data_IF_230302899342
#
_entry.id   IF_230302899342
#
_cell.length_a   1.000
_cell.length_b   1.000
_cell.length_c   1.000
_cell.angle_alpha   90.00
_cell.angle_beta   90.00
_cell.angle_gamma   90.00
#
_symmetry.space_group_name_H-M   'P 1'
#
loop_
_entity.id
_entity.type
_entity.pdbx_description
1 polymer ?
#
# COMPACT_ATOMS: atom_id res chain seq x y z
N UNK A 1 30.47 -20.51 -2.04
CA UNK A 1 30.80 -19.61 -1.60
C UNK A 1 30.72 -18.09 -2.54
N UNK A 2 30.06 -18.28 -3.48
CA UNK A 2 29.33 -17.36 -4.28
C UNK A 2 28.66 -15.79 -4.27
N UNK A 3 27.75 -16.52 -3.08
CA UNK A 3 26.61 -15.80 -3.05
C UNK A 3 27.22 -14.53 -1.69
N UNK A 4 28.49 -14.25 -1.46
CA UNK A 4 28.84 -13.32 -0.51
C UNK A 4 29.47 -12.01 -0.99
N UNK A 5 29.35 -11.94 -2.20
CA UNK A 5 29.63 -10.35 -3.19
C UNK A 5 28.72 -9.70 -3.88
N UNK A 6 27.56 -10.26 -3.60
CA UNK A 6 26.42 -9.79 -4.40
C UNK A 6 25.91 -8.50 -3.53
N UNK A 7 25.92 -7.15 -3.94
CA UNK A 7 25.22 -6.03 -3.24
C UNK A 7 24.25 -6.27 -2.72
N UNK A 8 23.04 -5.55 -1.55
CA UNK A 8 21.90 -5.49 -1.35
C UNK A 8 21.64 -4.79 -2.65
N UNK A 9 20.86 -5.88 -3.84
CA UNK A 9 20.04 -5.86 -4.71
C UNK A 9 19.19 -4.57 -4.55
N UNK A 10 18.49 -3.57 -5.86
CA UNK A 10 17.78 -2.69 -5.69
C UNK A 10 16.20 -3.12 -5.38
N UNK A 11 15.69 -2.18 -5.07
CA UNK A 11 14.11 -2.71 -4.52
C UNK A 11 13.31 -1.68 -5.11
N UNK A 12 12.14 -2.43 -5.76
CA UNK A 12 11.20 -1.50 -6.27
C UNK A 12 9.91 -1.39 -5.26
N UNK A 13 9.45 0.16 -5.27
CA UNK A 13 8.32 0.78 -4.95
C UNK A 13 7.85 1.03 -5.89
N UNK A 14 6.03 0.79 -5.78
CA UNK A 14 5.13 1.45 -6.70
C UNK A 14 5.37 2.67 -6.64
N UNK A 15 4.61 3.70 -7.49
CA UNK A 15 4.13 4.87 -7.68
C UNK A 15 3.04 5.36 -6.57
N UNK A 16 2.95 6.17 -5.98
CA UNK A 16 2.31 6.38 -5.01
C UNK A 16 2.14 5.78 -4.14
N UNK A 17 2.37 4.67 -3.74
CA UNK A 17 2.30 3.63 -2.48
C UNK A 17 3.23 4.41 -1.20
N UNK A 18 3.01 4.26 -0.09
CA UNK A 18 3.49 4.93 0.64
C UNK A 18 4.12 3.59 1.74
N UNK A 19 5.52 3.42 1.95
CA UNK A 19 6.15 2.94 3.21
C UNK A 19 6.70 2.74 4.13
N UNK A 20 6.87 4.31 4.50
CA UNK A 20 6.81 4.54 6.12
C UNK A 20 7.90 5.86 5.21
N UNK A 21 8.58 6.42 6.61
CA UNK A 21 10.09 7.32 6.26
C UNK A 21 11.20 6.83 5.78
N UNK A 22 11.40 5.74 5.85
CA UNK A 22 12.80 5.41 5.17
C UNK A 22 13.20 5.77 4.48
N UNK A 23 14.67 6.71 4.24
CA UNK A 23 15.02 7.65 3.35
C UNK A 23 15.49 6.69 2.15
N UNK A 24 15.60 5.56 1.87
CA UNK A 24 15.82 4.49 0.79
C UNK A 24 14.22 4.52 -0.13
N UNK A 25 12.94 4.38 0.22
CA UNK A 25 11.92 4.34 0.24
C UNK A 25 11.15 5.78 -0.49
N UNK A 26 11.90 7.27 0.49
CA UNK A 26 11.73 8.44 0.21
C UNK A 26 11.84 8.70 -1.50
N UNK A 27 11.64 7.86 -2.49
CA UNK A 27 11.85 8.43 -4.03
C UNK A 27 10.74 9.27 -4.73
N UNK A 28 10.88 10.42 -5.49
CA UNK A 28 9.76 10.62 -5.95
C UNK A 28 9.11 9.43 -7.32
N UNK A 29 7.49 9.73 -7.05
CA UNK A 29 7.00 9.19 -8.49
C UNK A 29 7.18 9.76 -9.60
N UNK A 30 8.00 9.23 -10.00
CA UNK A 30 8.09 9.94 -11.87
C UNK A 30 7.54 8.93 -12.93
N UNK A 31 7.04 9.91 -13.85
CA UNK A 31 6.44 9.35 -14.97
C UNK A 31 7.72 9.19 -15.90
N UNK A 32 7.67 7.79 -16.12
CA UNK A 32 8.61 6.77 -17.32
C UNK A 32 9.28 5.54 -16.19
N UNK A 33 9.72 4.74 -17.38
CA UNK A 33 10.52 3.58 -16.66
C UNK A 33 11.84 3.89 -15.92
N UNK A 34 12.38 4.93 -16.25
CA UNK A 34 14.00 5.24 -16.06
C UNK A 34 13.98 6.27 -14.61
N UNK A 35 12.87 6.56 -13.78
CA UNK A 35 13.36 6.92 -12.94
C UNK A 35 14.01 6.99 -11.77
N UNK A 36 15.21 6.48 -12.41
CA UNK A 36 16.49 6.22 -10.88
C UNK A 36 16.39 7.01 -10.00
N UNK A 37 15.65 6.68 -8.70
CA UNK A 37 16.12 6.77 -7.29
C UNK A 37 16.30 8.93 -7.23
N UNK A 38 15.30 9.30 -7.63
CA UNK A 38 15.10 10.37 -7.41
C UNK A 38 14.43 10.77 -5.45
N UNK A 39 15.65 11.71 -4.98
CA UNK A 39 14.71 11.97 -3.25
C UNK A 39 13.52 12.77 -3.40
N UNK A 40 12.58 12.04 -2.85
CA UNK A 40 11.47 13.10 -2.61
C UNK A 40 11.28 14.03 -1.47
N UNK A 41 11.84 13.91 -0.34
CA UNK A 41 12.09 14.78 0.70
C UNK A 41 13.73 15.45 0.66
N UNK A 42 13.56 17.05 0.93
CA UNK A 42 14.73 17.43 0.89
C UNK A 42 15.64 17.14 2.28
N UNK A 43 16.96 16.76 1.54
CA UNK A 43 17.65 16.18 3.26
C UNK A 43 18.15 14.70 2.57
N UNK A 44 17.32 14.02 2.03
CA UNK A 44 17.92 13.13 1.36
C UNK A 44 19.12 12.75 0.41
N UNK A 45 19.96 12.03 1.13
CA UNK A 45 21.17 12.12 0.01
C UNK A 45 20.71 11.32 -1.15
N UNK A 46 20.73 11.19 -2.22
CA UNK A 46 21.15 10.37 -3.72
C UNK A 46 21.56 8.74 -3.51
N UNK A 47 22.55 8.65 -2.93
CA UNK A 47 23.11 7.60 -2.25
C UNK A 47 22.14 6.75 -1.55
N UNK A 48 21.22 6.99 -0.97
CA UNK A 48 20.53 6.43 -0.29
C UNK A 48 19.12 5.97 -0.92
N UNK A 49 18.93 6.76 -2.52
CA UNK A 49 17.80 6.26 -2.93
C UNK A 49 17.28 5.77 -4.55
N UNK A 50 19.18 5.48 -4.78
CA UNK A 50 19.71 5.05 -6.27
C UNK A 50 19.31 3.79 -6.13
N UNK A 51 18.90 2.51 -5.48
CA UNK A 51 18.95 1.37 -5.20
C UNK A 51 17.19 1.72 -5.21
N UNK A 52 16.68 2.35 -5.68
CA UNK A 52 15.03 2.27 -5.31
C UNK A 52 14.36 2.61 -6.49
N UNK A 53 13.96 1.68 -7.11
CA UNK A 53 13.40 1.86 -8.77
C UNK A 53 11.80 2.66 -8.26
N UNK A 54 10.99 3.10 -9.15
CA UNK A 54 10.09 3.32 -9.24
C UNK A 54 8.89 2.93 -10.72
N UNK A 55 7.92 2.10 -10.20
CA UNK A 55 6.64 1.86 -11.89
C UNK A 55 5.54 1.83 -11.21
N UNK A 56 4.70 2.20 -12.34
CA UNK A 56 3.87 2.73 -12.35
C UNK A 56 2.54 1.94 -11.60
N UNK A 57 1.61 2.30 -11.01
CA UNK A 57 0.73 1.27 -9.86
C UNK A 57 -0.02 0.71 -11.50
N UNK A 58 -0.94 -0.54 -11.25
CA UNK A 58 -1.41 -1.44 -12.79
C UNK A 58 -0.69 -1.41 -13.81
N UNK A 59 0.22 -1.15 -13.75
CA UNK A 59 0.99 -1.77 -15.06
C UNK A 59 2.06 -2.58 -14.90
N UNK A 60 1.75 -3.60 -15.35
CA UNK A 60 2.57 -4.91 -15.13
C UNK A 60 4.36 -4.91 -16.36
N UNK A 61 3.33 -4.20 -17.45
CA UNK A 61 4.38 -4.08 -18.49
C UNK A 61 6.08 -2.97 -17.95
N UNK A 62 5.40 -2.60 -17.17
CA UNK A 62 6.57 -1.14 -16.81
C UNK A 62 7.58 -1.59 -16.01
N UNK A 63 6.74 -2.89 -15.23
CA UNK A 63 7.47 -3.83 -14.26
C UNK A 63 8.54 -4.61 -15.35
N UNK A 64 7.88 -5.47 -16.11
CA UNK A 64 8.65 -6.67 -16.76
C UNK A 64 9.98 -5.39 -17.96
N UNK A 65 9.06 -4.59 -18.30
CA UNK A 65 10.37 -4.09 -18.63
C UNK A 65 11.80 -3.05 -17.80
N UNK A 66 11.29 -3.33 -16.49
CA UNK A 66 12.46 -2.43 -15.29
C UNK A 66 13.11 -3.78 -15.71
N UNK A 67 12.67 -5.08 -14.62
CA UNK A 67 13.29 -6.30 -14.58
C UNK A 67 14.35 -6.58 -15.58
N UNK A 68 13.74 -6.34 -17.24
CA UNK A 68 14.56 -6.54 -18.26
C UNK A 68 15.74 -5.68 -18.05
N UNK A 69 15.48 -4.53 -17.91
CA UNK A 69 16.72 -3.29 -17.83
C UNK A 69 17.85 -3.62 -16.69
N UNK A 70 17.37 -4.10 -15.41
CA UNK A 70 18.34 -4.84 -14.64
C UNK A 70 18.34 -6.02 -14.52
N UNK A 71 18.51 -6.85 -15.12
CA UNK A 71 18.66 -8.04 -14.85
C UNK A 71 19.81 -8.68 -13.72
N UNK A 72 19.11 -9.68 -12.56
CA UNK A 72 19.86 -10.46 -11.18
C UNK A 72 19.91 -9.11 -10.32
N UNK A 73 19.93 -7.64 -10.76
CA UNK A 73 19.98 -6.93 -9.85
C UNK A 73 18.75 -6.17 -8.56
N UNK A 74 17.23 -6.89 -9.03
CA UNK A 74 16.10 -6.78 -8.00
C UNK A 74 15.94 -7.25 -7.45
N UNK A 75 16.25 -7.19 -6.03
CA UNK A 75 15.95 -7.85 -4.91
C UNK A 75 14.58 -8.12 -4.26
N UNK A 76 13.28 -7.28 -4.32
CA UNK A 76 12.52 -7.41 -3.95
C UNK A 76 11.50 -6.01 -4.44
N UNK A 77 10.34 -6.73 -4.69
CA UNK A 77 9.39 -5.23 -5.42
C UNK A 77 8.03 -5.26 -4.21
N UNK A 78 8.25 -4.31 -3.48
CA UNK A 78 7.24 -3.84 -2.59
C UNK A 78 5.95 -2.97 -3.30
N UNK A 79 5.01 -2.91 -2.70
CA UNK A 79 3.73 -2.29 -2.92
C UNK A 79 2.41 -2.93 -1.94
N UNK A 80 1.50 -1.62 -1.32
CA UNK A 80 0.46 -2.06 -1.27
C UNK A 80 -0.26 -2.88 -1.84
N UNK A 81 -1.30 -3.63 -1.76
CA UNK A 81 -1.75 -4.20 -2.73
C UNK A 81 -3.18 -3.89 -3.19
N UNK A 82 -3.68 -3.11 -2.12
CA UNK A 82 -4.50 -1.59 -2.72
C UNK A 82 -3.75 -0.27 -2.21
N UNK A 83 -3.66 0.21 -2.85
CA UNK A 83 -2.97 1.52 -2.79
C UNK A 83 -4.05 2.55 -1.97
N UNK A 84 -3.78 2.96 -0.84
CA UNK A 84 -4.66 4.05 -0.04
C UNK A 84 -3.64 5.25 -0.01
N UNK A 85 -2.47 5.71 -0.65
CA UNK A 85 -1.71 6.98 0.01
C UNK A 85 -2.06 8.14 -1.85
N UNK A 86 -2.34 7.30 -2.46
CA UNK A 86 -3.20 8.05 -3.41
C UNK A 86 -4.18 8.36 -3.91
N UNK A 87 -5.52 8.04 -2.61
CA UNK A 87 -6.30 7.55 -2.95
C UNK A 87 -6.60 6.45 -2.55
N UNK A 88 -7.99 5.74 -2.63
CA UNK A 88 -7.64 4.54 -2.85
C UNK A 88 -7.67 3.66 -4.07
N UNK A 89 -6.72 2.72 -4.72
CA UNK A 89 -7.10 2.85 -5.88
C UNK A 89 -7.02 0.98 -5.72
N UNK A 90 -7.50 0.28 -6.39
CA UNK A 90 -7.84 -1.50 -6.07
C UNK A 90 -6.80 -1.95 -7.17
N UNK A 91 -5.89 -2.50 -7.25
CA UNK A 91 -5.60 -3.18 -8.14
C UNK A 91 -6.37 -3.86 -9.52
N UNK A 92 -5.87 -3.55 -10.78
CA UNK A 92 -6.68 -3.97 -12.05
C UNK A 92 -6.80 -5.45 -12.09
N UNK A 93 -7.35 -6.25 -12.29
CA UNK A 93 -7.23 -8.00 -12.62
C UNK A 93 -6.05 -8.15 -13.72
N UNK A 94 -5.73 -9.10 -12.88
CA UNK A 94 -4.51 -10.14 -12.81
C UNK A 94 -3.30 -9.21 -12.61
N UNK A 95 -3.28 -8.25 -12.15
CA UNK A 95 -1.65 -7.37 -11.66
C UNK A 95 -1.14 -8.05 -10.78
N UNK A 96 -1.72 -8.28 -9.64
CA UNK A 96 -1.02 -9.03 -8.53
C UNK A 96 -0.80 -10.68 -9.28
N UNK A 97 -1.62 -11.06 -9.78
CA UNK A 97 -1.13 -12.42 -10.13
C UNK A 97 0.27 -12.35 -10.91
N UNK A 98 0.04 -11.27 -12.04
CA UNK A 98 1.33 -11.01 -12.76
C UNK A 98 2.90 -10.53 -12.27
N UNK A 99 2.25 -10.11 -11.00
CA UNK A 99 3.43 -9.43 -10.14
C UNK A 99 4.35 -10.84 -9.39
N UNK A 100 3.48 -11.47 -9.02
CA UNK A 100 3.58 -13.08 -8.45
C UNK A 100 4.45 -14.07 -9.41
N UNK A 101 3.66 -14.03 -10.60
CA UNK A 101 4.28 -15.24 -11.38
C UNK A 101 5.87 -14.61 -11.78
N UNK A 102 5.75 -13.05 -12.57
CA UNK A 102 7.12 -12.45 -12.77
C UNK A 102 8.10 -12.65 -11.37
N UNK A 103 8.02 -12.13 -10.38
CA UNK A 103 8.49 -12.55 -8.61
C UNK A 103 9.40 -13.42 -8.55
N UNK A 104 8.12 -14.77 -9.47
CA UNK A 104 8.38 -16.59 -9.42
C UNK A 104 9.22 -16.76 -10.36
N UNK A 105 9.58 -15.85 -11.31
CA UNK A 105 10.37 -16.86 -12.60
C UNK A 105 11.98 -15.85 -12.43
N UNK A 106 12.05 -14.81 -11.91
CA UNK A 106 13.43 -13.94 -12.23
C UNK A 106 13.77 -14.14 -10.25
N UNK A 107 13.15 -14.69 -9.38
CA UNK A 107 13.93 -14.90 -8.41
C UNK A 107 13.67 -13.86 -7.45
N UNK A 108 12.65 -12.75 -7.77
CA UNK A 108 12.47 -11.72 -7.19
C UNK A 108 11.74 -11.89 -6.03
N UNK A 109 12.14 -11.29 -4.45
CA UNK A 109 10.93 -11.30 -3.22
C UNK A 109 9.66 -10.05 -3.32
N UNK A 110 8.58 -10.89 -3.54
CA UNK A 110 7.24 -9.97 -3.89
C UNK A 110 6.93 -9.94 -2.19
N UNK A 111 6.74 -8.21 -1.84
CA UNK A 111 6.82 -7.94 -0.52
C UNK A 111 5.06 -7.06 -0.67
N UNK A 112 4.01 -7.41 0.21
CA UNK A 112 2.54 -6.34 0.42
C UNK A 112 2.78 -6.00 1.54
N UNK A 113 2.97 -4.19 1.41
CA UNK A 113 2.40 -3.52 2.27
C UNK A 113 0.94 -3.67 2.92
N UNK A 114 0.82 -4.28 3.92
CA UNK A 114 -0.31 -4.74 4.50
C UNK A 114 -0.90 -3.28 5.45
N UNK A 115 0.02 -2.22 5.96
CA UNK A 115 -0.03 -1.62 6.81
C UNK A 115 -1.77 -0.87 6.93
N UNK A 116 -2.25 -0.95 5.45
CA UNK A 116 -3.62 -0.04 5.53
C UNK A 116 -4.65 -0.93 5.45
N UNK A 117 -4.19 -2.42 4.25
CA UNK A 117 -5.18 -3.22 3.77
C UNK A 117 -5.33 -4.56 5.13
N UNK A 118 -4.31 -5.02 6.04
CA UNK A 118 -4.11 -5.97 7.09
C UNK A 118 -5.12 -6.04 7.59
N UNK A 119 -5.98 -7.14 8.21
CA UNK A 119 -6.77 -6.61 9.46
C UNK A 119 -8.51 -6.01 9.38
N UNK A 120 -8.21 -4.58 7.97
CA UNK A 120 -9.43 -3.88 7.68
C UNK A 120 -10.19 -3.91 6.02
N UNK A 121 -9.32 -5.06 5.35
CA UNK A 121 -10.61 -5.08 4.39
C UNK A 121 -10.76 -6.56 4.13
N UNK A 122 -10.25 -7.26 4.99
CA UNK A 122 -10.14 -8.95 5.62
C UNK A 122 -9.69 -9.33 7.19
N UNK A 123 -10.31 -10.51 7.62
CA UNK A 123 -9.34 -10.74 8.67
C UNK A 123 -7.48 -11.44 8.29
N UNK A 124 -8.01 -11.83 6.95
CA UNK A 124 -6.70 -12.79 6.46
C UNK A 124 -6.06 -11.74 5.62
N UNK A 125 -6.27 -10.82 5.17
CA UNK A 125 -5.75 -8.80 4.13
C UNK A 125 -5.84 -9.25 3.24
N UNK A 126 -5.66 -8.46 2.54
CA UNK A 126 -5.75 -8.43 0.93
C UNK A 126 -4.92 -9.53 0.17
N UNK A 127 -4.04 -10.10 0.51
CA UNK A 127 -3.13 -11.22 0.10
C UNK A 127 -4.15 -12.27 -0.06
N UNK A 128 -5.27 -12.58 1.05
CA UNK A 128 -6.35 -13.51 0.88
C UNK A 128 -7.39 -13.02 0.11
N UNK A 129 -7.91 -11.92 0.12
CA UNK A 129 -8.62 -11.61 -0.87
C UNK A 129 -8.88 -11.65 -2.26
N UNK A 130 -7.62 -11.53 -2.56
CA UNK A 130 -6.83 -11.51 -4.26
C UNK A 130 -6.31 -12.83 -4.39
N UNK A 131 -5.92 -13.79 -3.53
CA UNK A 131 -5.42 -15.09 -3.27
C UNK A 131 -4.21 -14.84 -4.34
N UNK A 132 -3.53 -13.98 -4.00
CA UNK A 132 -1.82 -14.01 -4.21
C UNK A 132 -0.88 -13.94 -2.56
N UNK A 133 -0.20 -14.89 -2.52
CA UNK A 133 0.86 -14.78 -1.81
C UNK A 133 1.82 -14.49 -1.65
N UNK A 134 2.17 -13.18 -0.88
CA UNK A 134 3.58 -12.60 -0.86
C UNK A 134 4.53 -13.56 -0.05
N UNK A 135 6.15 -13.29 -0.51
CA UNK A 135 7.19 -13.94 0.52
C UNK A 135 7.00 -12.86 1.80
N UNK A 136 6.77 -11.66 1.64
CA UNK A 136 6.35 -10.90 2.84
C UNK A 136 5.79 -10.02 2.83
N UNK A 137 5.23 -9.91 4.54
CA UNK A 137 3.93 -8.91 4.74
C UNK A 137 4.07 -8.02 5.55
N UNK A 138 4.41 -6.95 5.71
CA UNK A 138 4.30 -5.64 6.52
C UNK A 138 2.87 -5.45 7.18
N UNK A 139 2.58 -4.84 8.26
CA UNK A 139 1.26 -4.90 9.25
C UNK A 139 1.97 -3.62 9.70
N UNK A 140 0.60 -2.86 10.17
CA UNK A 140 0.19 -1.44 11.01
C UNK A 140 -1.16 -1.32 11.26
N UNK A 141 -1.35 -0.04 12.04
CA UNK A 141 -2.38 0.54 12.08
C UNK A 141 -3.64 -0.35 12.81
N UNK A 142 -4.35 -0.85 12.21
CA UNK A 142 -5.27 -2.04 12.81
C UNK A 142 -4.62 -3.11 13.80
N UNK A 143 -3.43 -3.43 13.21
CA UNK A 143 -3.07 -4.67 14.30
C UNK A 143 -2.57 -3.84 15.82
N UNK A 144 -2.75 -2.43 16.08
CA UNK A 144 -1.92 -2.19 17.28
C UNK A 144 -3.21 -1.58 17.96
N UNK A 145 -4.46 -1.71 17.77
CA UNK A 145 -5.65 -1.40 18.30
C UNK A 145 -5.49 0.21 18.97
N UNK A 146 -5.29 0.86 17.96
CA UNK A 146 -5.28 2.22 18.80
C UNK A 146 -3.20 2.54 19.03
N UNK A 147 -2.75 2.02 19.12
CA UNK A 147 -1.40 1.96 19.80
C UNK A 147 -0.22 1.70 18.51
N UNK A 148 1.17 2.39 18.99
CA UNK A 148 1.75 2.05 17.63
C UNK A 148 2.71 0.92 17.67
N UNK A 149 2.03 -0.25 16.61
CA UNK A 149 2.50 -1.21 16.60
C UNK A 149 2.98 -1.85 15.21
N UNK A 150 3.97 -2.06 14.53
CA UNK A 150 4.19 -2.66 13.21
C UNK A 150 4.98 -3.76 13.56
N UNK A 151 4.60 -4.66 12.37
CA UNK A 151 4.78 -6.38 12.36
C UNK A 151 5.17 -6.48 10.86
N UNK A 152 6.17 -7.43 10.95
CA UNK A 152 6.70 -7.94 9.81
C UNK A 152 6.59 -9.61 9.84
N UNK A 153 6.50 -10.52 8.53
CA UNK A 153 6.44 -11.73 8.74
C UNK A 153 6.50 -12.16 7.18
N UNK A 154 6.47 -13.62 7.25
CA UNK A 154 6.73 -14.16 5.52
C UNK A 154 7.11 -15.77 5.58
N UNK A 155 7.73 -15.94 4.58
CA UNK A 155 8.38 -17.18 4.48
C UNK A 155 9.10 -17.67 5.82
N UNK A 156 9.53 -18.90 6.51
CA UNK A 156 10.14 -19.09 7.08
C UNK A 156 11.50 -19.05 6.98
N UNK A 157 12.36 -19.17 5.86
CA UNK A 157 13.45 -18.78 5.28
C UNK A 157 13.92 -17.84 5.19
N UNK A 158 13.03 -17.00 4.80
CA UNK A 158 13.60 -15.50 4.82
C UNK A 158 13.33 -14.78 6.56
N UNK A 159 12.67 -15.47 7.38
CA UNK A 159 12.49 -14.80 8.54
C UNK A 159 13.46 -15.47 9.84
N UNK A 160 14.09 -16.64 9.48
CA UNK A 160 15.51 -17.28 10.05
C UNK A 160 16.39 -16.21 10.05
N UNK A 161 16.49 -15.54 8.93
CA UNK A 161 17.44 -14.80 8.83
C UNK A 161 17.70 -13.38 9.72
N UNK A 162 16.66 -13.41 10.49
CA UNK A 162 16.35 -11.98 11.45
C UNK A 162 17.02 -12.76 12.36
N UNK A 163 17.65 -11.24 13.23
CA UNK A 163 18.27 -11.54 14.91
C UNK A 163 17.44 -12.32 15.66
N UNK A 164 17.89 -13.15 16.83
CA UNK A 164 18.78 -13.96 16.69
C UNK A 164 18.88 -14.98 15.90
N UNK A 165 18.42 -15.17 15.06
CA UNK A 165 18.17 -16.42 14.74
C UNK A 165 18.90 -16.48 12.95
N UNK A 166 19.56 -15.47 12.81
CA UNK A 166 19.92 -14.84 11.90
C UNK A 166 20.72 -13.42 11.59
N UNK A 167 21.62 -13.28 10.69
CA UNK A 167 22.62 -12.26 10.88
C UNK A 167 22.18 -10.96 10.34
N UNK A 168 20.88 -10.60 9.93
CA UNK A 168 20.20 -9.29 9.74
C UNK A 168 19.20 -8.76 11.07
N UNK A 169 20.46 -7.65 11.46
CA UNK A 169 20.20 -6.72 12.50
C UNK A 169 18.84 -5.91 12.85
N UNK A 170 17.96 -6.50 13.46
CA UNK A 170 16.14 -6.02 13.88
C UNK A 170 16.57 -5.72 14.99
N UNK A 171 16.05 -4.55 15.69
CA UNK A 171 16.06 -3.77 17.19
C UNK A 171 14.76 -2.37 17.10
N UNK A 172 14.15 -2.89 17.98
CA UNK A 172 13.75 -0.89 18.46
C UNK A 172 13.12 -1.07 20.12
N UNK A 173 13.50 -0.29 20.65
CA UNK A 173 13.39 0.30 21.66
C UNK A 173 12.35 -0.10 22.58
N UNK A 174 10.64 0.02 21.46
CA UNK A 174 9.36 -0.01 21.96
C UNK A 174 8.67 -1.30 20.98
N UNK A 175 9.76 -2.33 20.74
CA UNK A 175 9.23 -2.82 19.87
C UNK A 175 8.29 -4.33 20.65
N UNK A 176 7.90 -4.90 20.60
CA UNK A 176 7.16 -6.20 21.74
C UNK A 176 6.61 -5.21 23.11
N UNK A 177 6.54 -3.78 22.99
CA UNK A 177 5.89 -2.78 24.03
C UNK A 177 4.73 -3.73 24.68
N UNK A 178 4.38 -3.92 25.92
CA UNK A 178 3.36 -4.96 26.61
C UNK A 178 2.31 -4.51 26.18
N UNK A 179 2.02 -3.19 26.49
CA UNK A 179 0.70 -1.95 26.05
C UNK A 179 0.18 -2.08 25.43
N UNK A 180 0.95 -2.10 24.15
CA UNK A 180 0.78 -1.81 22.51
C UNK A 180 -0.18 -2.91 22.19
N UNK A 181 1.63 -4.32 22.53
CA UNK A 181 1.32 -5.98 22.21
C UNK A 181 -0.42 -6.59 22.82
N UNK A 182 -0.71 -5.88 24.32
CA UNK A 182 -1.59 -6.09 24.80
C UNK A 182 -3.35 -5.82 23.76
N UNK A 183 -2.75 -4.63 23.50
CA UNK A 183 -4.38 -3.43 22.68
C UNK A 183 -4.46 -4.64 21.14
N UNK A 184 -3.36 -4.74 21.06
CA UNK A 184 -3.27 -5.59 19.44
C UNK A 184 -3.63 -6.75 19.53
N UNK A 185 -3.42 -7.59 20.65
CA UNK A 185 -3.69 -8.79 21.09
C UNK A 185 -5.36 -8.77 20.51
N UNK A 186 -5.90 -7.80 21.81
CA UNK A 186 -7.38 -7.77 22.06
C UNK A 186 -7.91 -7.02 21.06
N UNK A 187 -7.65 -6.42 20.29
CA UNK A 187 -8.33 -5.98 18.37
C UNK A 187 -8.43 -7.26 17.70
N UNK A 188 -7.29 -7.86 17.81
CA UNK A 188 -7.46 -9.28 16.81
C UNK A 188 -8.24 -9.93 17.48
N UNK A 189 -8.31 -10.08 18.66
CA UNK A 189 -9.45 -11.38 19.37
C UNK A 189 -11.09 -11.04 19.00
N UNK A 190 -11.05 -9.58 19.19
CA UNK A 190 -12.20 -8.83 18.81
C UNK A 190 -12.46 -9.11 17.53
N UNK A 191 -11.59 -9.05 16.46
CA UNK A 191 -12.03 -8.85 14.96
C UNK A 191 -12.40 -10.44 14.53
N UNK A 192 -11.60 -11.73 15.08
CA UNK A 192 -12.02 -12.48 14.91
C UNK A 192 -13.25 -13.70 15.54
N UNK A 193 -13.51 -12.65 16.58
CA UNK A 193 -14.88 -13.49 16.94
C UNK A 193 -16.23 -12.87 16.44
N UNK A 194 -16.16 -10.97 15.84
CA UNK A 194 -17.12 -10.84 15.60
C UNK A 194 -17.08 -10.47 14.36
N UNK A 195 -16.19 -10.85 13.25
CA UNK A 195 -15.88 -10.86 11.66
C UNK A 195 -16.86 -9.81 11.18
N UNK A 196 -16.33 -8.63 11.32
CA UNK A 196 -17.46 -7.43 11.41
C UNK A 196 -17.22 -6.98 9.63
N UNK A 197 -16.45 -7.74 9.09
CA UNK A 197 -16.24 -7.43 7.35
C UNK A 197 -17.08 -7.46 6.58
N UNK A 198 -18.22 -8.63 6.51
CA UNK A 198 -19.53 -8.51 5.69
C UNK A 198 -20.41 -7.20 5.47
N UNK A 199 -20.36 -6.80 7.12
CA UNK A 199 -21.21 -5.63 7.72
C UNK A 199 -20.12 -4.70 7.33
N UNK A 200 -18.94 -4.32 7.54
CA UNK A 200 -18.13 -3.26 7.03
C UNK A 200 -18.18 -3.17 5.44
N UNK A 201 -18.35 -3.75 4.66
CA UNK A 201 -18.11 -3.68 3.02
C UNK A 201 -19.70 -3.58 2.79
N UNK A 202 -20.44 -3.93 3.09
CA UNK A 202 -21.81 -3.49 3.41
C UNK A 202 -22.29 -1.86 3.48
N UNK A 203 -21.74 -1.91 4.83
CA UNK A 203 -21.85 -0.10 4.85
C UNK A 203 -21.21 0.79 3.98
N UNK A 204 -20.16 0.55 3.28
CA UNK A 204 -18.91 1.22 2.27
C UNK A 204 -19.91 0.96 0.78
N UNK A 205 -20.46 0.15 0.70
CA UNK A 205 -21.17 0.10 -0.63
C UNK A 205 -22.01 0.70 -0.97
N UNK A 206 -22.79 0.69 0.50
CA UNK A 206 -24.21 1.74 0.41
C UNK A 206 -23.95 3.61 0.94
N UNK A 207 -22.37 3.48 1.66
CA UNK A 207 -22.08 4.56 1.15
C UNK A 207 -21.22 5.23 0.05
N UNK A 208 -21.12 4.74 -0.94
CA UNK A 208 -20.84 4.61 -2.14
C UNK A 208 -21.74 5.12 -3.16
N UNK A 209 -22.88 3.99 -3.06
CA UNK A 209 -23.79 3.95 -3.89
C UNK A 209 -24.60 5.04 -3.68
N UNK A 210 -24.48 5.74 -2.53
CA UNK A 210 -25.27 6.98 -1.89
C UNK A 210 -24.50 7.94 -2.49
N UNK A 211 -23.37 8.24 -2.06
CA UNK A 211 -22.35 9.52 -2.75
C UNK A 211 -22.23 9.27 -4.31
N UNK A 212 -22.74 8.20 -5.52
CA UNK A 212 -22.08 8.53 -6.81
C UNK A 212 -24.12 8.56 -7.26
N UNK A 213 -25.01 8.50 -6.64
CA UNK A 213 -26.43 8.56 -7.42
C UNK A 213 -26.73 10.25 -6.80
N UNK A 214 -26.42 11.13 -5.54
CA UNK A 214 -26.04 12.27 -5.31
C UNK A 214 -24.99 12.96 -6.46
N UNK A 215 -24.34 12.32 -6.74
CA UNK A 215 -23.05 13.38 -7.64
C UNK A 215 -23.67 13.14 -9.03
N UNK A 216 -24.11 11.91 -9.67
CA UNK A 216 -24.85 11.66 -10.81
C UNK A 216 -26.46 12.84 -10.77
N UNK A 217 -26.99 12.84 -9.51
CA UNK A 217 -28.46 13.55 -9.64
C UNK A 217 -28.08 15.17 -10.05
N UNK A 218 -26.47 15.65 -9.67
CA UNK A 218 -25.91 16.87 -9.98
C UNK A 218 -25.22 17.08 -10.98
N UNK A 219 -25.14 16.20 -11.78
CA UNK A 219 -24.19 15.70 -13.07
C UNK A 219 -22.41 16.55 -12.69
N UNK A 220 -22.37 15.96 -11.09
CA UNK A 220 -21.18 16.25 -10.82
C UNK A 220 -19.83 14.77 -11.34
N UNK A 221 -19.35 14.59 -11.89
CA UNK A 221 -18.46 13.40 -12.16
C UNK A 221 -17.57 13.12 -10.75
N UNK A 222 -17.73 11.78 -10.47
CA UNK A 222 -17.50 11.04 -9.12
C UNK A 222 -17.38 9.53 -9.74
N UNK A 223 -16.16 9.24 -9.20
CA UNK A 223 -15.79 7.58 -9.18
C UNK A 223 -15.56 7.12 -7.68
N UNK A 224 -16.03 6.16 -7.87
CA UNK A 224 -16.28 5.46 -5.98
C UNK A 224 -15.83 4.23 -6.02
N UNK A 225 -14.76 3.79 -5.09
CA UNK A 225 -14.83 2.20 -5.19
C UNK A 225 -14.59 1.98 -3.42
N UNK A 226 -14.84 0.63 -3.00
CA UNK A 226 -14.80 0.10 -1.91
C UNK A 226 -14.07 -1.10 -1.79
N UNK A 227 -13.71 -1.30 -0.62
CA UNK A 227 -13.04 -3.06 -0.39
C UNK A 227 -13.45 -3.15 1.42
N UNK A 228 -13.81 -3.85 1.32
CA UNK A 228 -14.00 -4.53 2.64
C UNK A 228 -14.17 -3.45 3.61
N UNK A 229 -13.70 -2.65 4.48
CA UNK A 229 -14.03 -1.04 5.58
C UNK A 229 -13.31 -0.50 5.32
N UNK A 230 -12.18 -0.61 4.01
CA UNK A 230 -12.12 0.81 2.91
C UNK A 230 -13.08 1.10 1.74
N UNK A 231 -13.00 2.57 1.73
CA UNK A 231 -13.59 3.30 0.29
C UNK A 231 -13.15 4.77 0.16
N UNK A 232 -13.23 5.05 -1.07
CA UNK A 232 -12.57 6.38 -1.60
C UNK A 232 -13.24 6.14 -3.02
N UNK A 233 -13.40 7.65 -3.26
CA UNK A 233 -14.10 8.71 -4.44
C UNK A 233 -12.96 9.60 -4.93
N UNK A 234 -13.12 9.76 -6.17
CA UNK A 234 -12.57 10.86 -6.81
C UNK A 234 -13.50 11.51 -7.75
N UNK A 235 -13.13 13.12 -7.84
CA UNK A 235 -14.13 13.94 -8.32
C UNK A 235 -13.37 13.83 -10.13
N UNK A 236 -13.59 13.19 -10.74
CA UNK A 236 -13.21 12.83 -12.35
C UNK A 236 -14.20 12.27 -12.80
N UNK A 237 -14.04 11.87 -14.39
CA UNK A 237 -15.41 11.83 -15.57
C UNK A 237 -14.59 10.33 -15.82
N UNK A 238 -13.06 9.74 -15.69
CA UNK A 238 -12.86 8.90 -15.87
C UNK A 238 -12.17 7.34 -14.48
N UNK A 239 -11.85 6.46 -14.80
CA UNK A 239 -11.68 5.80 -13.52
C UNK A 239 -9.88 5.88 -13.58
N UNK A 240 -10.09 6.09 -12.05
CA UNK A 240 -8.82 6.95 -11.60
C UNK A 240 -7.75 5.21 -11.14
N UNK A 241 -6.47 4.63 -11.86
CA UNK A 241 -6.13 3.76 -11.73
C UNK A 241 -4.34 3.94 -11.38
N UNK A 242 -4.44 5.34 -11.60
CA UNK A 242 -2.22 5.23 -10.98
C UNK A 242 -2.69 6.82 -10.43
N UNK A 243 -1.37 6.74 -9.71
CA UNK A 243 -0.87 8.43 -9.15
C UNK A 243 -1.22 9.46 -10.00
N UNK A 244 -0.82 9.35 -11.56
CA UNK A 244 -1.25 9.78 -12.94
C UNK A 244 -2.36 10.27 -12.71
N UNK A 245 -3.45 9.25 -12.63
CA UNK A 245 -4.87 9.94 -12.69
C UNK A 245 -5.57 10.36 -11.85
N UNK A 246 -4.61 10.36 -10.29
CA UNK A 246 -5.37 10.62 -9.48
C UNK A 246 -5.25 12.21 -9.39
N UNK A 247 -3.72 12.62 -9.71
CA UNK A 247 -3.31 13.77 -9.87
C UNK A 247 -4.36 14.57 -11.25
N UNK A 248 -4.98 13.81 -11.96
CA UNK A 248 -5.78 14.95 -12.90
C UNK A 248 -7.22 14.87 -12.32
N UNK A 249 -7.52 14.76 -11.02
CA UNK A 249 -8.95 14.64 -10.43
C UNK A 249 -9.05 16.28 -10.02
N UNK A 250 -10.31 16.91 -10.27
CA UNK A 250 -11.06 17.35 -9.49
C UNK A 250 -10.61 18.37 -8.23
N UNK A 251 -9.57 18.85 -7.98
CA UNK A 251 -8.94 19.20 -6.76
C UNK A 251 -10.41 20.57 -5.67
N UNK A 252 -10.61 21.18 -6.59
CA UNK A 252 -11.46 22.33 -6.48
C UNK A 252 -12.58 21.82 -5.75
N UNK A 253 -13.37 20.46 -6.70
CA UNK A 253 -14.63 19.66 -6.05
C UNK A 253 -14.46 19.10 -4.70
N UNK A 254 -13.34 18.65 -4.84
CA UNK A 254 -12.80 18.27 -3.53
C UNK A 254 -12.90 19.34 -2.12
N UNK A 255 -12.26 20.38 -2.50
CA UNK A 255 -11.95 20.92 -1.58
C UNK A 255 -13.46 21.57 -0.77
N UNK A 256 -14.31 22.24 -1.95
CA UNK A 256 -15.43 22.19 -1.46
C UNK A 256 -16.31 21.29 -1.12
N UNK A 257 -15.96 20.32 -1.00
CA UNK A 257 -17.09 18.83 -1.04
C UNK A 257 -16.63 18.57 1.01
N UNK A 258 -15.06 18.91 0.52
CA UNK A 258 -14.54 18.34 2.22
C UNK A 258 -15.33 19.82 2.97
N UNK A 259 -14.92 20.87 2.63
CA UNK A 259 -15.61 22.35 3.63
C UNK A 259 -17.07 21.91 3.65
N UNK A 260 -18.02 21.40 3.06
CA UNK A 260 -19.63 21.11 3.50
C UNK A 260 -19.55 20.22 4.11
N UNK A 261 -19.11 19.10 3.91
CA UNK A 261 -19.71 17.95 4.99
C UNK A 261 -18.69 18.28 6.08
N UNK A 262 -17.63 19.52 6.27
CA UNK A 262 -16.72 19.61 7.72
C UNK A 262 -18.05 20.26 8.02
N UNK A 263 -18.27 21.41 7.70
CA UNK A 263 -19.52 22.24 8.27
C UNK A 263 -20.94 21.64 8.40
N UNK A 264 -21.12 20.35 8.27
CA UNK A 264 -22.14 19.48 8.72
C UNK A 264 -21.73 18.81 9.66
N UNK A 265 -20.94 18.77 10.21
CA UNK A 265 -20.39 17.71 11.71
C UNK A 265 -19.64 16.44 11.03
N UNK A 266 -19.32 16.44 9.57
CA UNK A 266 -18.99 15.18 9.10
C UNK A 266 -17.14 15.79 8.73
N UNK A 267 -16.29 15.05 9.32
CA UNK A 267 -15.09 14.57 9.22
C UNK A 267 -14.37 13.14 8.83
N UNK A 268 -13.61 14.09 7.29
CA UNK A 268 -13.00 13.39 6.78
C UNK A 268 -12.26 13.13 6.37
N UNK A 269 -10.76 12.65 5.63
CA UNK A 269 -9.08 12.96 5.52
C UNK A 269 -9.61 14.37 5.03
N UNK A 270 -8.52 15.48 5.15
CA UNK A 270 -7.80 16.31 4.59
C UNK A 270 -7.66 16.57 3.42
N UNK A 271 -7.11 15.65 2.71
CA UNK A 271 -6.68 15.35 1.21
C UNK A 271 -7.15 14.29 0.71
N UNK A 272 -7.13 14.39 -0.95
CA UNK A 272 -8.06 13.71 -1.89
C UNK A 272 -7.17 12.37 -2.04
N UNK A 273 -6.20 12.63 -1.09
CA UNK A 273 -5.00 11.26 -1.46
C UNK A 273 -5.13 10.30 -0.49
N UNK A 274 -6.55 10.54 0.45
CA UNK A 274 -6.34 9.65 1.31
C UNK A 274 -7.09 8.90 0.94
N UNK A 275 -6.91 7.45 1.76
CA UNK A 275 -8.56 6.48 1.49
C UNK A 275 -8.97 6.36 2.90
N UNK A 276 -10.45 6.29 2.66
CA UNK A 276 -12.13 6.50 3.98
C UNK A 276 -11.87 4.75 4.79
#
# INVERSE_FOLDING_TARGET
DEMSSRGLGDVYKRQGCYHGSVDALLVKAGSGATTLGIPDSPGVPQSFTEHTLSATFNDLEAVIELTENFPDEIAAIVLEPVAGNMGMIPPEHGFLQGLRELCDREGILLIFDEVMTGFRVDFSGAQALFQVMPDLSIFGKVIGGGLPVGAYGGRREIMLQVAPAGPVYQAGTLSGNPIAVSAGKTMLKILKKEDPYADLGRKTATLNEALSDAAKKKGIPLETCSMGGMFGFFFSEKKVRNYEDALKCNREYFITFFREVLSRGIYLAPSPFESL
#
